data_IF_154695883984
#
_entry.id   IF_154695883984
#
_cell.length_a   1.000
_cell.length_b   1.000
_cell.length_c   1.000
_cell.angle_alpha   90.00
_cell.angle_beta   90.00
_cell.angle_gamma   90.00
#
_symmetry.space_group_name_H-M   'P 1'
#
loop_
_entity.id
_entity.type
_entity.pdbx_description
1 polymer ?
#
# COMPACT_ATOMS: atom_id res chain seq x y z
N UNK A 1 25.58 -32.77 -15.50
CA UNK A 1 24.17 -32.08 -14.74
C UNK A 1 24.20 -30.98 -14.21
N UNK A 2 24.29 -29.44 -14.59
CA UNK A 2 24.57 -28.22 -14.33
C UNK A 2 23.32 -27.49 -13.54
N UNK A 3 22.68 -27.27 -12.43
CA UNK A 3 22.04 -27.25 -11.67
C UNK A 3 21.66 -25.67 -11.56
N UNK A 4 20.94 -25.10 -12.36
CA UNK A 4 20.60 -23.39 -12.85
C UNK A 4 19.94 -23.14 -11.34
N UNK A 5 21.07 -22.52 -10.46
CA UNK A 5 20.51 -21.37 -9.58
C UNK A 5 19.33 -20.55 -9.61
N UNK A 6 18.00 -20.30 -9.12
CA UNK A 6 16.99 -18.78 -9.63
C UNK A 6 17.54 -17.51 -8.96
N UNK A 7 17.41 -16.81 -10.07
CA UNK A 7 17.78 -15.48 -9.45
C UNK A 7 17.17 -15.20 -8.37
N UNK A 8 17.95 -14.65 -7.56
CA UNK A 8 17.74 -13.95 -6.30
C UNK A 8 17.03 -12.45 -6.65
N UNK A 9 15.60 -12.39 -6.70
CA UNK A 9 14.66 -11.22 -7.13
C UNK A 9 14.70 -10.67 -5.91
N UNK A 10 15.79 -10.14 -4.64
CA UNK A 10 15.92 -8.62 -3.81
C UNK A 10 15.09 -7.70 -4.48
N UNK A 11 14.04 -7.49 -4.97
CA UNK A 11 13.70 -5.94 -5.22
C UNK A 11 12.01 -5.98 -4.77
N UNK A 12 11.57 -5.13 -3.56
CA UNK A 12 10.77 -4.38 -3.87
C UNK A 12 10.14 -3.54 -4.97
N UNK A 13 9.35 -4.44 -5.56
CA UNK A 13 8.74 -3.63 -6.86
C UNK A 13 7.71 -2.89 -6.43
N UNK A 14 8.25 -0.96 -6.37
CA UNK A 14 7.39 0.09 -6.53
C UNK A 14 6.99 -0.21 -8.09
N UNK A 15 5.52 -0.39 -8.18
CA UNK A 15 4.26 -0.57 -9.04
C UNK A 15 4.20 1.24 -9.51
N UNK A 16 5.43 1.96 -9.94
CA UNK A 16 4.87 2.62 -10.00
C UNK A 16 4.39 2.77 -11.49
N UNK A 17 2.88 3.60 -11.27
CA UNK A 17 2.51 3.82 -12.76
C UNK A 17 2.68 4.91 -13.87
N UNK A 18 4.06 4.44 -14.66
CA UNK A 18 4.44 5.47 -15.18
C UNK A 18 3.13 5.86 -16.76
N UNK A 19 2.92 7.27 -16.20
CA UNK A 19 2.46 7.62 -17.79
C UNK A 19 3.23 8.91 -18.06
N UNK A 20 4.15 8.88 -18.89
CA UNK A 20 4.90 10.15 -19.53
C UNK A 20 3.99 11.16 -20.04
N UNK A 21 4.44 12.44 -19.52
CA UNK A 21 4.25 13.46 -20.00
C UNK A 21 5.86 14.71 -19.49
N UNK A 22 6.45 15.09 -20.72
CA UNK A 22 7.48 15.85 -20.72
C UNK A 22 7.68 17.17 -19.83
N UNK A 23 8.74 17.35 -19.57
CA UNK A 23 9.45 18.67 -19.11
C UNK A 23 8.69 19.90 -18.76
N UNK A 24 9.63 20.47 -17.65
CA UNK A 24 9.75 21.59 -17.51
C UNK A 24 10.75 21.73 -16.05
N UNK A 25 12.11 21.74 -16.14
CA UNK A 25 13.08 22.03 -14.78
C UNK A 25 13.00 23.22 -14.21
N UNK A 26 12.26 22.73 -12.96
CA UNK A 26 12.75 23.89 -11.58
C UNK A 26 13.15 23.15 -10.06
N UNK A 27 14.44 23.31 -9.81
CA UNK A 27 15.37 22.61 -9.13
C UNK A 27 14.69 23.53 -7.49
N UNK A 28 13.86 23.15 -6.70
CA UNK A 28 13.48 22.87 -5.42
C UNK A 28 14.45 21.46 -4.78
N UNK A 29 15.35 21.94 -4.04
CA UNK A 29 15.48 20.93 -3.22
C UNK A 29 14.50 20.81 -1.93
N UNK A 30 13.80 19.90 -1.56
CA UNK A 30 13.02 19.73 -0.93
C UNK A 30 13.50 17.94 -0.16
N UNK A 31 14.84 18.22 0.53
CA UNK A 31 14.82 17.09 1.44
C UNK A 31 13.78 15.92 2.64
N UNK A 32 12.79 15.93 1.09
CA UNK A 32 11.63 14.75 1.51
C UNK A 32 12.81 13.03 2.61
N UNK A 33 13.10 13.14 3.79
CA UNK A 33 13.12 12.31 4.28
C UNK A 33 12.49 10.77 3.59
N UNK A 34 13.49 10.34 2.44
CA UNK A 34 12.88 8.95 2.16
C UNK A 34 12.57 7.87 3.73
N UNK A 35 11.93 7.86 4.32
CA UNK A 35 11.60 6.83 5.47
C UNK A 35 11.43 5.67 4.61
N UNK A 36 12.92 4.90 4.84
CA UNK A 36 13.20 3.54 4.81
C UNK A 36 12.14 2.62 5.64
N UNK A 37 11.32 2.29 4.44
CA UNK A 37 9.88 1.05 5.49
C UNK A 37 11.17 0.01 4.94
N UNK A 38 11.35 -0.78 6.45
CA UNK A 38 12.21 -2.02 6.30
C UNK A 38 11.14 -3.25 5.96
N UNK A 39 11.11 -3.38 4.34
CA UNK A 39 10.08 -4.22 3.80
C UNK A 39 10.38 -5.34 4.83
N UNK A 40 10.78 -5.83 5.86
CA UNK A 40 11.40 -7.50 6.54
C UNK A 40 10.12 -7.16 7.28
N UNK A 41 8.86 -8.52 7.47
CA UNK A 41 8.49 -8.68 8.09
C UNK A 41 6.76 -8.23 7.43
N UNK A 42 6.40 -7.87 6.88
CA UNK A 42 5.42 -7.10 6.64
C UNK A 42 4.61 -7.51 5.02
N UNK A 43 5.03 -9.02 4.45
CA UNK A 43 4.86 -9.55 3.92
C UNK A 43 5.05 -8.79 2.23
N UNK A 44 5.78 -7.98 1.86
CA UNK A 44 6.13 -7.18 0.79
C UNK A 44 7.35 -8.17 0.02
N UNK A 45 8.06 -8.75 0.93
CA UNK A 45 9.16 -9.33 0.37
C UNK A 45 8.59 -10.93 -0.06
N UNK A 46 7.80 -11.45 0.59
CA UNK A 46 7.18 -12.33 -0.24
C UNK A 46 5.86 -12.39 -1.18
N UNK A 47 5.60 -11.10 -1.61
CA UNK A 47 4.26 -10.70 -2.59
C UNK A 47 3.39 -10.60 -1.98
N UNK A 48 3.43 -10.82 -0.85
CA UNK A 48 1.96 -10.67 -0.32
C UNK A 48 1.08 -9.83 0.20
N UNK A 49 1.74 -8.14 0.10
CA UNK A 49 1.34 -7.36 0.52
C UNK A 49 2.18 -6.41 -0.36
N UNK A 50 0.74 -5.44 -0.38
CA UNK A 50 1.15 -4.21 -1.80
C UNK A 50 0.32 -2.62 -0.51
N UNK A 51 1.22 -1.63 -1.35
CA UNK A 51 0.70 -0.11 -1.05
C UNK A 51 0.17 0.70 -2.01
N UNK A 52 -0.99 0.85 -1.70
CA UNK A 52 -1.30 2.13 -2.54
C UNK A 52 -1.05 3.70 -2.19
N UNK A 53 -0.51 4.12 -2.82
CA UNK A 53 -0.23 5.44 -2.45
C UNK A 53 -1.02 6.93 -3.30
N UNK A 54 -1.70 6.18 -4.35
CA UNK A 54 -2.51 7.07 -4.82
C UNK A 54 -3.77 6.79 -5.53
N UNK A 55 -5.10 7.32 -5.85
CA UNK A 55 -6.07 6.55 -6.41
C UNK A 55 -6.33 7.54 -7.35
N UNK A 56 -6.54 7.06 -8.52
CA UNK A 56 -6.84 7.71 -9.28
C UNK A 56 -6.40 8.97 -10.09
N UNK A 57 -5.00 8.90 -9.78
CA UNK A 57 -3.41 10.14 -10.10
C UNK A 57 -3.81 10.64 -8.77
N UNK A 58 -4.45 10.67 -7.76
CA UNK A 58 -4.41 11.89 -6.46
C UNK A 58 -3.94 10.91 -5.15
N UNK A 59 -2.59 11.57 -4.37
CA UNK A 59 -2.31 11.25 -3.59
C UNK A 59 -3.31 10.61 -2.62
N UNK A 60 -2.92 9.54 -1.29
CA UNK A 60 -3.41 9.55 -0.42
C UNK A 60 -3.38 9.68 1.14
N UNK A 61 -2.31 10.76 0.67
CA UNK A 61 -1.96 11.94 1.65
C UNK A 61 -3.05 13.01 2.06
N UNK A 62 -3.85 13.21 1.09
CA UNK A 62 -4.74 14.31 0.75
C UNK A 62 -5.88 13.76 1.86
N UNK A 63 -6.34 12.72 1.84
CA UNK A 63 -7.28 11.69 3.22
C UNK A 63 -7.68 13.25 4.45
N UNK A 64 -8.82 13.39 4.07
CA UNK A 64 -9.50 14.11 5.50
C UNK A 64 -8.56 16.09 4.57
N UNK A 65 -8.14 15.85 3.68
CA UNK A 65 -8.50 17.34 3.13
C UNK A 65 -8.92 17.42 1.64
N UNK A 66 -8.94 16.82 1.17
CA UNK A 66 -9.48 16.68 -0.37
C UNK A 66 -10.83 15.25 -0.22
N UNK A 67 -12.08 15.75 -0.16
CA UNK A 67 -13.20 15.08 0.00
C UNK A 67 -13.54 13.75 -0.90
N UNK A 68 -12.64 14.08 -2.32
CA UNK A 68 -12.75 13.49 -3.09
C UNK A 68 -11.89 12.04 -3.00
N UNK A 69 -10.69 12.74 -2.24
CA UNK A 69 -9.91 11.64 -1.90
C UNK A 69 -10.10 10.98 -0.73
N UNK A 70 -10.59 11.49 0.34
CA UNK A 70 -11.58 11.13 1.47
C UNK A 70 -12.14 9.77 0.68
N UNK A 71 -13.40 10.15 -0.10
CA UNK A 71 -14.49 9.44 -0.31
C UNK A 71 -13.35 8.23 -1.24
N UNK A 72 -12.70 7.94 -1.68
CA UNK A 72 -12.08 7.23 -2.30
C UNK A 72 -11.24 6.14 -1.35
N UNK A 73 -10.79 6.46 -0.92
CA UNK A 73 -9.97 5.58 0.60
C UNK A 73 -11.09 5.17 1.47
N UNK A 74 -11.58 5.61 1.84
CA UNK A 74 -13.14 5.04 3.06
C UNK A 74 -13.79 3.42 1.89
N UNK A 75 -14.01 3.91 0.52
CA UNK A 75 -14.56 3.09 -0.59
C UNK A 75 -13.81 2.07 -0.81
N UNK A 76 -12.67 2.49 -1.11
CA UNK A 76 -11.72 1.21 -1.01
C UNK A 76 -11.41 0.24 0.14
N UNK A 77 -10.77 0.63 0.92
CA UNK A 77 -11.00 -0.18 2.23
C UNK A 77 -11.74 -0.90 2.76
N UNK A 78 -13.29 -0.30 2.61
CA UNK A 78 -14.24 -0.72 2.51
C UNK A 78 -14.69 -2.10 1.88
N UNK A 79 -14.19 -1.82 0.36
CA UNK A 79 -14.01 -2.71 -0.68
C UNK A 79 -13.47 -3.84 -0.49
N UNK A 80 -12.11 -3.10 0.22
CA UNK A 80 -11.30 -4.98 0.58
C UNK A 80 -11.60 -5.58 2.18
N UNK A 81 -12.50 -5.03 2.70
CA UNK A 81 -12.90 -5.36 4.17
C UNK A 81 -14.37 -6.30 3.91
N UNK A 82 -14.99 -6.14 2.46
CA UNK A 82 -16.29 -6.80 1.88
C UNK A 82 -15.77 -6.86 0.89
N UNK A 83 -15.32 -8.37 0.19
CA UNK A 83 -15.13 -8.58 -1.14
C UNK A 83 -16.51 -9.05 -1.30
N UNK A 84 -16.98 -8.73 -2.17
CA UNK A 84 -17.98 -8.57 -2.95
C UNK A 84 -18.06 -10.35 -3.26
N UNK A 85 -17.50 -11.07 -4.04
CA UNK A 85 -17.38 -12.62 -4.12
C UNK A 85 -17.66 -13.12 -3.41
N UNK A 86 -17.73 -12.89 -1.73
CA UNK A 86 -17.64 -13.63 -0.57
C UNK A 86 -16.36 -14.84 -0.51
N UNK A 87 -15.81 -13.53 -0.95
CA UNK A 87 -14.22 -14.29 -0.38
C UNK A 87 -14.35 -13.56 1.08
N UNK A 88 -12.58 -14.21 1.87
CA UNK A 88 -12.12 -14.14 3.13
C UNK A 88 -11.54 -12.32 2.92
N UNK A 89 -12.06 -11.28 4.02
CA UNK A 89 -10.66 -10.26 4.07
C UNK A 89 -9.67 -10.75 4.03
N UNK A 90 -8.97 -9.66 3.74
CA UNK A 90 -7.55 -9.74 3.79
C UNK A 90 -6.77 -9.50 5.17
N UNK A 91 -5.87 -10.11 5.47
CA UNK A 91 -5.40 -10.35 7.09
C UNK A 91 -4.50 -9.19 7.45
N UNK A 92 -4.85 -7.76 6.75
CA UNK A 92 -4.13 -6.54 6.89
C UNK A 92 -4.81 -5.60 5.84
N UNK A 93 -5.54 -4.74 6.07
CA UNK A 93 -6.04 -3.73 5.46
C UNK A 93 -5.80 -2.18 6.31
N UNK A 94 -4.93 -1.40 6.48
CA UNK A 94 -4.38 -0.51 7.09
C UNK A 94 -4.25 0.79 6.38
N UNK A 95 -4.99 1.50 6.78
CA UNK A 95 -4.78 3.21 5.94
C UNK A 95 -5.16 3.93 7.03
N UNK A 96 -5.81 5.54 6.11
CA UNK A 96 -5.85 6.44 6.77
C UNK A 96 -7.65 6.64 7.43
N UNK A 97 -8.51 5.70 6.55
CA UNK A 97 -9.79 5.21 7.02
C UNK A 97 -10.08 4.50 8.14
N UNK A 98 -8.92 3.89 8.59
CA UNK A 98 -8.97 3.00 9.68
C UNK A 98 -7.89 1.70 9.26
N UNK A 99 -8.00 0.67 10.76
CA UNK A 99 -7.22 -0.46 10.61
C UNK A 99 -7.45 -1.43 11.00
N UNK A 100 -7.77 -2.17 9.73
CA UNK A 100 -8.43 -3.60 9.70
C UNK A 100 -7.04 -4.83 9.91
N UNK A 101 -7.87 -5.73 10.57
CA UNK A 101 -7.05 -7.36 10.63
C UNK A 101 -7.96 -8.06 10.51
N UNK A 102 -7.90 -9.25 9.52
CA UNK A 102 -8.96 -9.85 9.45
C UNK A 102 -10.73 -9.73 8.92
N UNK A 103 -10.97 -8.05 8.57
CA UNK A 103 -11.90 -7.75 8.40
C UNK A 103 -12.59 -7.12 9.98
N UNK A 104 -11.58 -7.20 10.90
CA UNK A 104 -12.02 -6.54 12.12
C UNK A 104 -11.19 -5.37 12.68
N UNK A 105 -11.95 -4.37 12.52
CA UNK A 105 -11.66 -2.84 13.18
C UNK A 105 -10.87 -2.75 14.67
N UNK A 106 -9.62 -2.44 14.70
CA UNK A 106 -8.49 -2.23 16.01
C UNK A 106 -8.39 -1.16 15.79
N UNK A 107 -7.53 -0.35 17.17
CA UNK A 107 -7.25 1.21 17.63
C UNK A 107 -5.82 0.76 17.59
N UNK A 108 -4.68 1.58 16.79
CA UNK A 108 -3.10 1.31 17.00
C UNK A 108 -2.56 2.80 16.38
N UNK A 109 -2.32 3.71 17.55
CA UNK A 109 -2.14 5.30 17.05
C UNK A 109 -0.88 5.35 16.61
N UNK A 110 0.20 4.51 16.69
CA UNK A 110 1.32 4.43 15.91
C UNK A 110 1.60 3.40 14.53
N UNK A 111 0.52 2.93 14.59
CA UNK A 111 0.35 2.10 13.37
C UNK A 111 -0.30 2.94 12.27
N UNK A 112 -1.37 3.44 13.33
CA UNK A 112 -2.16 4.56 12.23
C UNK A 112 -1.71 5.76 11.55
N UNK A 113 -0.29 6.47 12.13
CA UNK A 113 0.32 7.67 11.58
C UNK A 113 1.16 7.03 10.47
N UNK A 114 1.68 5.89 10.59
CA UNK A 114 2.58 5.11 9.56
C UNK A 114 1.61 5.04 8.50
N UNK A 115 0.37 4.88 8.42
CA UNK A 115 -0.38 4.47 7.32
C UNK A 115 -1.56 5.57 6.90
N UNK A 116 -0.74 6.21 7.51
CA UNK A 116 -1.31 7.91 7.01
C UNK A 116 -1.79 8.89 5.26
N UNK A 117 -0.49 8.03 4.98
CA UNK A 117 -0.35 8.49 3.17
C UNK A 117 -1.07 7.36 2.56
N UNK A 118 -0.61 5.93 2.90
CA UNK A 118 -0.97 4.84 1.86
C UNK A 118 -1.74 4.08 2.43
N UNK A 119 -2.78 3.31 1.70
CA UNK A 119 -3.34 1.97 2.12
C UNK A 119 -2.50 0.45 1.70
N UNK A 120 -2.04 0.15 2.96
CA UNK A 120 -1.47 -1.50 2.82
C UNK A 120 -2.20 -2.24 2.76
N UNK A 121 -2.52 -3.70 1.97
CA UNK A 121 -3.26 -4.42 2.17
C UNK A 121 -2.16 -5.46 2.06
N UNK A 122 -2.50 -6.44 3.10
CA UNK A 122 -2.09 -8.23 3.52
C UNK A 122 -3.04 -8.98 2.76
N UNK A 123 -3.00 -10.11 2.08
CA UNK A 123 -3.45 -11.10 2.26
C UNK A 123 -3.08 -12.78 2.35
N UNK A 124 -3.77 -13.18 3.15
CA UNK A 124 -3.05 -14.68 3.28
C UNK A 124 -2.31 -15.48 1.77
N UNK A 125 -1.20 -15.94 2.54
CA UNK A 125 -0.60 -17.01 1.63
C UNK A 125 -1.50 -18.04 1.00
N UNK A 126 -1.58 -18.17 -0.18
CA UNK A 126 -2.37 -19.64 -0.27
C UNK A 126 -1.62 -20.98 -0.15
N UNK A 127 -2.09 -22.39 0.76
CA UNK A 127 -1.42 -22.93 0.66
C UNK A 127 -1.12 -23.64 -0.67
N UNK A 128 0.29 -24.16 -0.86
CA UNK A 128 0.79 -24.14 -1.88
C UNK A 128 0.45 -25.78 -2.35
#
# INVERSE_FOLDING_TARGET
MKVMQPPSFGKCLYVRCLFMTILLAFAASSNAGQQKHECMGTGHELGEAVDIDALNDKPVSLYGKDPEVTKMVEKTQDTFNHPQNGGPPPLENYGPAGLYRNGKRFSDKKLQENHSDHIHIRIASQPK
#
